data_IF_494056960583
#
_entry.id   IF_494056960583
#
_cell.length_a   1.000
_cell.length_b   1.000
_cell.length_c   1.000
_cell.angle_alpha   90.00
_cell.angle_beta   90.00
_cell.angle_gamma   90.00
#
_symmetry.space_group_name_H-M   'P 1'
#
loop_
_entity.id
_entity.type
_entity.pdbx_description
1 polymer ?
#
# COMPACT_ATOMS: atom_id res chain seq x y z
N UNK A 1 -2.54 -10.89 3.27
CA UNK A 1 -2.65 -9.81 4.40
C UNK A 1 -3.38 -10.50 5.53
N UNK A 2 -3.54 -11.88 5.54
CA UNK A 2 -4.45 -12.62 6.63
C UNK A 2 -3.50 -13.11 7.59
N UNK A 3 -1.79 -12.91 7.45
CA UNK A 3 -0.99 -12.74 8.78
C UNK A 3 -1.03 -11.42 9.53
N UNK A 4 -1.64 -10.54 9.39
CA UNK A 4 -1.29 -8.96 10.11
C UNK A 4 -1.97 -9.10 11.10
N UNK A 5 -3.29 -9.88 11.49
CA UNK A 5 -4.49 -10.12 12.51
C UNK A 5 -3.62 -10.90 13.59
N UNK A 6 -2.97 -11.62 13.31
CA UNK A 6 -2.01 -12.69 14.05
C UNK A 6 -0.94 -11.33 14.72
N UNK A 7 -0.71 -10.76 14.08
CA UNK A 7 1.15 -9.94 14.52
C UNK A 7 0.32 -8.84 15.03
N UNK A 8 -0.83 -8.17 14.90
CA UNK A 8 -1.06 -6.76 15.16
C UNK A 8 -0.96 -6.90 16.65
N UNK A 9 -1.00 -7.22 17.49
CA UNK A 9 -0.63 -6.78 19.16
C UNK A 9 0.76 -7.07 19.43
N UNK A 10 1.08 -7.41 18.51
CA UNK A 10 2.88 -7.78 18.34
C UNK A 10 3.91 -6.45 17.58
N UNK A 11 3.39 -6.13 16.49
CA UNK A 11 3.94 -5.30 16.57
C UNK A 11 4.50 -4.03 16.87
N UNK A 12 3.46 -2.93 17.89
CA UNK A 12 3.99 -1.71 18.23
C UNK A 12 4.84 -2.61 19.40
N UNK A 13 5.16 -3.21 20.12
CA UNK A 13 6.30 -4.10 21.02
C UNK A 13 7.74 -3.91 19.91
N UNK A 14 8.00 -3.93 18.78
CA UNK A 14 9.35 -3.70 18.53
C UNK A 14 10.13 -3.06 18.61
N UNK A 15 9.56 -1.85 18.73
CA UNK A 15 10.46 -0.21 19.03
C UNK A 15 10.76 -0.21 17.62
N UNK A 16 10.68 -0.55 16.56
CA UNK A 16 11.01 -0.17 15.41
C UNK A 16 9.62 -0.11 13.69
N UNK A 17 9.77 0.47 13.21
CA UNK A 17 8.83 0.56 12.02
C UNK A 17 9.12 -0.55 11.12
N UNK A 18 7.69 -0.87 10.52
CA UNK A 18 7.42 -2.28 9.81
C UNK A 18 7.13 -1.47 8.57
N UNK A 19 7.04 -2.19 7.69
CA UNK A 19 6.49 -1.80 6.25
C UNK A 19 6.03 -2.98 5.94
N UNK A 20 4.91 -3.16 5.25
CA UNK A 20 3.89 -3.90 4.69
C UNK A 20 4.39 -3.76 2.70
N UNK A 21 4.85 -4.72 2.33
CA UNK A 21 5.30 -4.43 1.11
C UNK A 21 3.87 -5.47 0.14
N UNK A 22 3.45 -4.54 -1.30
CA UNK A 22 2.23 -5.04 -1.94
C UNK A 22 1.26 -4.97 -1.46
N UNK A 23 0.77 -3.57 -0.22
CA UNK A 23 -0.15 -3.23 -0.25
C UNK A 23 -0.97 -4.84 0.94
N UNK A 24 0.33 -5.43 1.46
CA UNK A 24 0.18 -6.24 2.35
C UNK A 24 -0.10 -8.12 1.63
N UNK A 25 -0.29 -8.00 0.00
CA UNK A 25 -1.17 -9.04 -0.29
C UNK A 25 -2.30 -9.35 -0.10
N UNK A 26 -2.67 -8.39 -0.39
CA UNK A 26 -4.68 -8.92 0.11
C UNK A 26 -5.31 -9.98 -1.01
N UNK A 27 -5.95 -10.72 0.03
CA UNK A 27 -6.86 -11.93 -0.68
C UNK A 27 -7.98 -11.03 -1.35
N UNK A 28 -8.14 -11.00 -2.75
CA UNK A 28 -9.20 -10.45 -3.26
C UNK A 28 -9.97 -11.06 -3.67
N UNK A 29 -11.13 -10.30 -3.30
CA UNK A 29 -13.09 -11.54 -3.20
C UNK A 29 -12.60 -11.67 -5.25
N UNK A 30 -12.78 -12.49 -5.71
CA UNK A 30 -12.85 -12.84 -7.43
C UNK A 30 -14.50 -12.57 -7.58
N UNK A 31 -14.50 -11.51 -8.47
CA UNK A 31 -15.92 -10.40 -8.52
C UNK A 31 -16.76 -11.42 -8.99
N UNK A 32 -17.37 -12.16 -9.46
CA UNK A 32 -18.85 -12.94 -10.13
C UNK A 32 -19.82 -12.07 -10.65
N UNK A 33 -19.65 -10.68 -10.36
CA UNK A 33 -21.03 -10.16 -10.44
C UNK A 33 -20.47 -8.45 -10.46
N UNK A 34 -21.24 -7.56 -11.09
CA UNK A 34 -20.33 -6.08 -11.36
C UNK A 34 -20.53 -5.12 -9.95
N UNK A 35 -20.33 -5.90 -8.55
CA UNK A 35 -20.64 -5.25 -7.92
C UNK A 35 -18.98 -5.11 -6.87
N UNK A 36 -18.82 -3.99 -6.50
CA UNK A 36 -18.00 -3.65 -5.45
C UNK A 36 -17.81 -4.77 -3.95
N UNK A 37 -16.35 -5.20 -3.88
CA UNK A 37 -16.24 -6.11 -2.76
C UNK A 37 -16.47 -5.06 -1.49
N UNK A 38 -16.36 -6.04 -0.21
CA UNK A 38 -16.90 -4.74 1.05
C UNK A 38 -15.01 -5.16 1.66
N UNK A 39 -14.48 -3.43 2.56
CA UNK A 39 -12.91 -3.79 2.65
C UNK A 39 -12.82 -5.06 3.78
N UNK A 40 -14.07 -5.20 4.95
CA UNK A 40 -14.22 -6.24 6.16
C UNK A 40 -14.09 -7.32 5.42
N UNK A 41 -14.64 -7.68 4.26
CA UNK A 41 -14.46 -8.92 3.78
C UNK A 41 -12.95 -9.28 3.50
N UNK A 42 -11.49 -8.04 3.31
CA UNK A 42 -10.58 -8.61 3.06
C UNK A 42 -9.93 -8.85 4.76
N UNK A 43 -9.44 -10.75 5.19
CA UNK A 43 -8.69 -10.37 5.86
C UNK A 43 -7.58 -9.45 6.57
N UNK A 44 -7.57 -9.30 7.73
CA UNK A 44 -6.40 -8.19 8.23
C UNK A 44 -6.62 -6.84 7.69
N UNK A 45 -7.15 -6.24 7.21
CA UNK A 45 -7.35 -5.13 6.38
C UNK A 45 -7.61 -3.80 7.35
N UNK A 46 -8.48 -4.17 8.29
CA UNK A 46 -8.80 -3.48 9.64
C UNK A 46 -7.35 -3.35 10.48
N UNK A 47 -6.69 -4.70 10.32
CA UNK A 47 -5.88 -4.73 11.21
C UNK A 47 -4.38 -3.69 10.52
N UNK A 48 -4.56 -3.57 9.58
CA UNK A 48 -3.03 -2.96 8.51
C UNK A 48 -3.48 -1.70 8.56
N UNK A 49 -4.87 -1.38 8.58
CA UNK A 49 -5.25 0.36 9.35
C UNK A 49 -5.02 0.81 10.49
N UNK A 50 -5.33 0.10 11.28
CA UNK A 50 -4.96 0.07 12.57
C UNK A 50 -3.49 0.82 12.73
N UNK A 51 -2.58 -0.43 12.54
CA UNK A 51 -0.94 -0.29 12.62
C UNK A 51 -0.94 1.36 11.84
N UNK A 52 -1.63 1.04 10.69
CA UNK A 52 -0.71 2.62 9.56
C UNK A 52 -1.09 4.25 10.92
N UNK A 53 -2.74 3.93 11.49
CA UNK A 53 -3.07 5.25 12.39
C UNK A 53 -2.43 5.38 13.42
N UNK A 54 -1.85 4.31 14.00
CA UNK A 54 -1.05 4.30 15.20
C UNK A 54 0.60 4.45 14.97
N UNK A 55 0.85 5.05 13.78
CA UNK A 55 2.47 5.32 13.08
C UNK A 55 3.23 4.16 13.52
N UNK A 56 3.12 3.14 13.68
CA UNK A 56 4.11 1.53 13.81
C UNK A 56 4.21 1.06 12.50
N UNK A 57 3.51 1.14 11.17
CA UNK A 57 3.64 0.58 10.53
C UNK A 57 3.52 1.51 9.10
N UNK A 58 3.67 1.15 8.07
CA UNK A 58 3.68 1.62 6.68
C UNK A 58 3.56 0.82 5.37
N UNK A 59 3.01 1.65 4.15
CA UNK A 59 2.41 0.31 3.51
C UNK A 59 3.34 0.63 2.12
N UNK A 60 3.95 0.14 1.35
CA UNK A 60 4.36 0.43 -0.10
C UNK A 60 2.57 0.10 -1.13
N UNK A 61 2.01 0.78 -2.01
CA UNK A 61 1.28 0.76 -3.29
C UNK A 61 2.56 0.31 -3.85
N UNK A 62 1.94 -0.76 -4.19
CA UNK A 62 3.45 -1.49 -5.13
C UNK A 62 3.07 -3.20 -5.94
N UNK A 63 3.62 -3.41 -7.11
CA UNK A 63 3.45 -4.78 -6.92
C UNK A 63 1.92 -5.29 -7.22
N UNK A 64 0.74 -4.61 -8.08
CA UNK A 64 -0.35 -4.63 -8.56
C UNK A 64 -0.70 -6.23 -9.06
N UNK A 65 0.32 -6.40 -9.94
CA UNK A 65 0.56 -7.87 -10.91
C UNK A 65 0.80 -9.60 -10.31
N UNK A 66 1.06 -8.72 -8.55
CA UNK A 66 1.30 -9.95 -8.15
C UNK A 66 -0.08 -10.46 -7.11
N UNK A 67 -0.88 -9.39 -6.58
CA UNK A 67 -2.34 -9.53 -5.84
C UNK A 67 -3.50 -9.54 -6.59
N UNK A 68 -3.61 -8.89 -7.50
CA UNK A 68 -4.45 -8.92 -8.97
C UNK A 68 -5.55 -10.25 -9.54
N UNK A 69 -6.49 -10.43 -9.32
CA UNK A 69 -7.03 -11.64 -9.80
C UNK A 69 -7.45 -11.13 -11.47
N UNK A 70 -7.02 -9.81 -11.85
CA UNK A 70 -7.17 -9.49 -13.46
C UNK A 70 -5.54 -9.32 -13.82
N UNK A 71 -5.81 -9.41 -15.47
CA UNK A 71 -4.80 -9.51 -15.98
C UNK A 71 -4.99 -7.36 -16.12
N UNK A 72 -3.87 -6.86 -16.12
CA UNK A 72 -3.14 -5.60 -16.32
C UNK A 72 -3.30 -4.84 -17.80
N UNK A 73 -3.17 -3.84 -17.91
CA UNK A 73 -1.85 -2.60 -17.38
C UNK A 73 -2.31 -1.79 -15.59
N UNK A 74 -4.71 -1.95 -15.80
CA UNK A 74 -4.73 -1.07 -14.93
C UNK A 74 -5.23 -2.06 -14.10
N UNK A 75 -5.19 -2.11 -12.35
CA UNK A 75 -5.71 -2.84 -11.47
C UNK A 75 -6.80 -2.57 -10.85
N UNK A 76 -8.04 -2.43 -11.48
CA UNK A 76 -9.41 -1.45 -10.87
C UNK A 76 -10.09 -2.22 -9.66
N UNK A 77 -9.54 -3.55 -9.33
CA UNK A 77 -10.07 -4.69 -8.32
C UNK A 77 -9.55 -3.71 -7.04
N UNK A 78 -8.51 -3.13 -7.09
CA UNK A 78 -7.74 -2.45 -5.93
C UNK A 78 -7.87 -1.04 -5.38
N UNK A 79 -8.80 -0.66 -6.56
CA UNK A 79 -9.19 0.77 -6.44
C UNK A 79 -9.85 0.73 -5.09
N UNK A 80 -10.82 -0.12 -3.99
CA UNK A 80 -11.29 0.14 -2.94
C UNK A 80 -10.42 0.38 -1.85
N UNK A 81 -9.57 -0.69 -2.09
CA UNK A 81 -8.18 -0.40 -0.98
C UNK A 81 -7.88 0.55 -1.10
N UNK A 82 -7.02 0.87 -2.01
CA UNK A 82 -6.15 2.38 -2.24
C UNK A 82 -6.56 3.89 -1.79
N UNK A 83 -7.85 3.78 -1.72
CA UNK A 83 -8.72 4.82 -2.10
C UNK A 83 -8.79 4.76 -0.28
N UNK A 84 -8.91 3.58 0.39
CA UNK A 84 -9.38 3.98 1.75
C UNK A 84 -7.78 3.93 2.43
N UNK A 85 -6.74 3.54 1.88
CA UNK A 85 -5.71 3.80 2.19
C UNK A 85 -5.40 5.16 2.53
N UNK A 86 -5.48 5.87 1.04
CA UNK A 86 -5.23 7.39 0.80
C UNK A 86 -6.36 8.37 2.09
N UNK A 87 -7.36 8.09 2.50
CA UNK A 87 -8.24 8.33 3.17
C UNK A 87 -7.92 8.35 4.76
N UNK A 88 -7.36 6.78 5.32
CA UNK A 88 -7.28 6.49 6.41
C UNK A 88 -6.01 6.89 6.82
N UNK A 89 -4.40 6.89 6.00
CA UNK A 89 -3.35 7.15 6.51
C UNK A 89 -2.80 7.78 5.28
N UNK A 90 -2.68 8.72 4.80
CA UNK A 90 -2.17 8.78 3.87
C UNK A 90 -0.53 9.32 4.10
N UNK A 91 -0.35 9.93 5.12
CA UNK A 91 1.18 9.62 5.52
C UNK A 91 1.91 8.97 6.14
N UNK A 92 1.08 7.49 5.35
CA UNK A 92 2.37 5.87 6.14
C UNK A 92 2.08 5.28 4.77
N UNK A 93 1.51 5.79 3.45
CA UNK A 93 1.70 4.90 2.10
C UNK A 93 3.09 5.56 1.42
N UNK A 94 3.74 4.26 0.73
CA UNK A 94 4.94 4.73 -0.26
C UNK A 94 4.53 4.31 -1.56
N UNK A 95 4.90 4.64 -2.72
CA UNK A 95 4.60 4.13 -3.95
C UNK A 95 6.10 3.00 -3.93
N UNK A 96 5.94 2.47 -5.17
CA UNK A 96 7.26 1.15 -5.69
C UNK A 96 6.77 0.85 -6.68
N UNK A 97 8.03 0.88 -7.88
CA UNK A 97 7.45 -0.22 -9.02
C UNK A 97 7.72 -0.95 -8.84
N UNK A 98 8.24 -2.19 -8.03
CA UNK A 98 8.79 -2.87 -7.83
C UNK A 98 9.14 -3.79 -8.85
N UNK A 99 10.68 -3.04 -9.80
CA UNK A 99 11.64 -3.26 -10.65
C UNK A 99 12.36 -4.19 -9.74
N UNK A 100 12.77 -5.14 -10.68
CA UNK A 100 12.75 -5.75 -11.98
C UNK A 100 11.53 -6.55 -12.63
N UNK A 101 10.53 -6.53 -11.53
CA UNK A 101 9.22 -7.41 -12.02
C UNK A 101 9.75 -8.56 -12.12
N UNK A 102 10.45 -9.48 -11.29
CA UNK A 102 10.93 -10.59 -11.72
C UNK A 102 9.80 -11.94 -11.77
N UNK A 103 9.75 -13.03 -12.79
CA UNK A 103 8.61 -13.56 -13.25
C UNK A 103 7.62 -12.96 -13.97
N UNK A 104 7.97 -11.43 -14.17
CA UNK A 104 6.91 -11.20 -15.37
C UNK A 104 7.93 -10.43 -16.48
N UNK A 105 8.34 -11.09 -17.18
CA UNK A 105 9.05 -10.93 -18.59
C UNK A 105 7.88 -9.90 -19.10
N UNK A 106 8.74 -8.50 -19.59
CA UNK A 106 8.06 -7.58 -20.67
C UNK A 106 6.92 -7.23 -19.73
N UNK A 107 6.92 -7.20 -18.44
CA UNK A 107 6.02 -6.04 -17.77
C UNK A 107 6.17 -4.37 -17.88
N UNK A 108 5.32 -3.38 -18.54
CA UNK A 108 5.48 -2.35 -18.06
C UNK A 108 4.33 -1.63 -16.98
N UNK A 109 5.02 -1.33 -15.75
CA UNK A 109 4.38 -0.78 -15.09
C UNK A 109 3.97 0.82 -15.08
N UNK A 110 4.49 1.54 -15.87
CA UNK A 110 4.14 3.23 -16.31
C UNK A 110 2.47 3.13 -16.47
N UNK A 111 1.83 2.91 -17.43
CA UNK A 111 0.25 2.57 -17.42
C UNK A 111 -0.77 2.79 -15.61
N UNK A 112 0.21 1.63 -14.43
CA UNK A 112 -0.61 1.79 -13.20
C UNK A 112 -0.13 2.77 -12.77
N UNK A 113 1.25 3.28 -12.79
CA UNK A 113 1.74 4.44 -12.00
C UNK A 113 1.01 5.94 -12.77
N UNK A 114 0.81 5.62 -14.03
CA UNK A 114 -0.01 7.42 -14.35
C UNK A 114 -1.69 7.27 -13.63
N UNK A 115 -1.83 6.36 -13.54
CA UNK A 115 -2.94 5.59 -13.11
C UNK A 115 -3.29 6.16 -11.82
N UNK A 116 -2.37 5.73 -10.93
CA UNK A 116 -2.04 6.67 -9.67
C UNK A 116 -2.04 7.77 -9.07
N UNK A 117 -1.10 8.45 -10.08
CA UNK A 117 -1.58 10.17 -10.58
C UNK A 117 -2.61 10.49 -10.50
N UNK A 118 -3.57 9.72 -11.55
CA UNK A 118 -4.79 10.01 -12.40
C UNK A 118 -5.79 10.11 -10.67
N UNK A 119 -5.93 8.63 -9.92
CA UNK A 119 -6.64 8.60 -8.79
C UNK A 119 -6.16 9.66 -7.54
N UNK A 120 -5.01 10.29 -7.50
CA UNK A 120 -4.44 11.22 -6.85
C UNK A 120 -5.06 12.90 -6.94
N UNK A 121 -5.54 12.79 -8.32
CA UNK A 121 -5.75 14.49 -9.30
C UNK A 121 -6.63 14.88 -7.60
N UNK A 122 -6.50 16.37 -7.58
CA UNK A 122 -7.59 17.41 -6.60
C UNK A 122 -7.12 16.90 -4.89
N UNK A 123 -6.03 15.99 -4.84
CA UNK A 123 -5.50 15.61 -3.61
C UNK A 123 -3.57 15.84 -3.56
N UNK A 124 -3.20 16.45 -3.64
CA UNK A 124 -1.50 17.10 -4.05
C UNK A 124 -1.31 16.70 -2.57
N UNK A 125 -1.98 16.28 -1.12
CA UNK A 125 -0.76 16.33 0.01
C UNK A 125 -0.73 14.49 -0.13
N UNK A 126 -2.06 13.65 -0.63
CA UNK A 126 -1.51 12.02 -1.12
C UNK A 126 -0.98 11.93 -2.20
N UNK A 127 -1.02 12.85 -3.26
CA UNK A 127 -0.07 12.67 -4.06
C UNK A 127 1.69 12.82 -4.07
N UNK A 128 1.94 14.26 -3.21
CA UNK A 128 3.09 14.52 -2.76
C UNK A 128 3.93 13.05 -2.14
N UNK A 129 2.70 12.76 -1.10
CA UNK A 129 3.04 12.00 -0.24
C UNK A 129 3.29 10.59 -0.40
N UNK A 130 2.79 9.96 -1.05
CA UNK A 130 2.66 8.51 -1.79
C UNK A 130 3.87 8.75 -2.53
N UNK A 131 4.49 9.16 -3.59
CA UNK A 131 5.50 9.59 -4.77
C UNK A 131 6.73 10.42 -4.28
N UNK A 132 6.68 10.93 -2.65
CA UNK A 132 8.16 11.86 -2.72
C UNK A 132 7.79 11.59 -1.04
N UNK A 133 6.88 12.42 -0.36
CA UNK A 133 7.49 13.05 0.92
C UNK A 133 7.05 11.90 2.30
N UNK A 134 6.31 10.96 1.50
CA UNK A 134 6.48 9.59 2.83
C UNK A 134 7.89 8.85 2.52
N UNK A 135 8.33 8.69 1.49
CA UNK A 135 9.43 8.10 1.51
C UNK A 135 10.88 8.74 2.16
N UNK A 136 11.15 9.97 2.02
CA UNK A 136 11.75 10.47 2.60
C UNK A 136 11.40 10.95 4.65
N UNK A 137 10.23 10.72 4.62
CA UNK A 137 10.52 10.79 6.27
C UNK A 137 10.53 9.12 7.14
N UNK A 138 10.02 8.24 5.88
CA UNK A 138 10.68 6.46 6.25
C UNK A 138 12.10 6.06 5.96
N UNK A 139 12.50 6.99 5.20
CA UNK A 139 14.26 6.33 5.10
C UNK A 139 14.99 7.45 5.97
N UNK A 140 14.80 8.55 6.01
CA UNK A 140 16.07 9.36 6.60
C UNK A 140 15.67 9.86 8.16
N UNK A 141 13.98 9.38 8.56
CA UNK A 141 14.59 9.24 9.87
C UNK A 141 15.29 9.00 10.89
N UNK A 142 16.58 8.19 10.45
CA UNK A 142 17.55 7.68 11.09
C UNK A 142 18.66 9.08 11.25
N UNK A 143 18.16 9.90 10.06
CA UNK A 143 19.88 10.88 9.82
C UNK A 143 19.71 12.22 10.79
N UNK A 144 18.44 12.16 11.59
CA UNK A 144 18.41 13.29 12.18
C UNK A 144 18.95 13.06 13.90
N UNK A 145 19.60 11.52 14.11
CA UNK A 145 19.76 10.88 15.46
C UNK A 145 21.01 10.53 15.63
N UNK A 146 22.11 11.07 14.19
CA UNK A 146 23.70 11.07 14.23
C UNK A 146 24.13 12.34 14.32
N UNK A 147 23.55 13.35 14.81
CA UNK A 147 24.53 14.59 15.63
C UNK A 147 24.74 14.13 17.08
N UNK A 148 25.48 13.72 17.44
CA UNK A 148 26.59 13.73 18.63
C UNK A 148 28.49 14.78 18.43
#
# INVERSE_FOLDING_TARGET
MDAIQSIEDFIPSLGVQIVFDHIGIPDIPVQNSAKSYNLSDIAGFDSMVWLLQKNVAWVKISGPYWISNVQGPIYHELDPLILELFRAAPSRLVYASDWPHTRFKGLDIKPWTSYLLDLTKGQEKVRDGLFRDNAIVLWQAGDNQLKY
#
